data_IF_925659367743
#
_entry.id   IF_925659367743
#
_cell.length_a   1.000
_cell.length_b   1.000
_cell.length_c   1.000
_cell.angle_alpha   90.00
_cell.angle_beta   90.00
_cell.angle_gamma   90.00
#
_symmetry.space_group_name_H-M   'P 1'
#
loop_
_entity.id
_entity.type
_entity.pdbx_description
1 polymer ?
#
# COMPACT_ATOMS: atom_id res chain seq x y z
N UNK A 1 34.64 6.06 10.71
CA UNK A 1 34.30 6.04 8.80
C UNK A 1 33.52 5.17 8.81
N UNK A 2 32.12 5.18 8.33
CA UNK A 2 31.34 4.42 8.17
C UNK A 2 31.92 3.80 6.63
N UNK A 3 32.39 2.48 6.58
CA UNK A 3 33.05 1.15 6.14
C UNK A 3 32.06 1.50 4.89
N UNK A 4 32.45 2.09 3.36
CA UNK A 4 31.59 2.40 2.38
C UNK A 4 31.94 0.98 1.60
N UNK A 5 31.77 -0.09 2.42
CA UNK A 5 31.23 -1.49 1.57
C UNK A 5 30.15 -2.01 1.42
N UNK A 6 29.89 -1.86 0.11
CA UNK A 6 28.44 -2.55 0.00
C UNK A 6 28.72 -4.09 -0.67
N UNK A 7 27.87 -4.48 0.36
CA UNK A 7 27.67 -6.10 0.65
C UNK A 7 26.88 -6.61 -0.91
N UNK A 8 27.34 -7.52 -1.53
CA UNK A 8 26.72 -8.74 -2.40
C UNK A 8 26.17 -9.83 -2.03
N UNK A 9 25.44 -10.64 -3.19
CA UNK A 9 24.98 -11.89 -2.66
C UNK A 9 25.91 -13.27 -2.07
N UNK A 10 27.10 -12.74 -2.74
CA UNK A 10 28.13 -13.85 -2.66
C UNK A 10 28.96 -13.80 -0.88
N UNK A 11 28.07 -12.16 -0.30
CA UNK A 11 29.13 -12.05 0.65
C UNK A 11 28.75 -12.95 1.89
N UNK A 12 29.09 -13.47 2.87
CA UNK A 12 28.94 -14.33 4.09
C UNK A 12 27.83 -13.78 4.86
N UNK A 13 26.90 -13.88 5.78
CA UNK A 13 26.25 -13.37 6.24
C UNK A 13 26.59 -12.86 7.58
N UNK A 14 27.57 -13.50 8.34
CA UNK A 14 28.09 -13.29 9.74
C UNK A 14 28.78 -12.33 8.93
N UNK A 15 29.78 -11.69 7.86
CA UNK A 15 30.27 -10.64 7.48
C UNK A 15 29.52 -9.26 8.06
N UNK A 16 28.37 -9.45 7.32
CA UNK A 16 27.74 -8.19 7.66
C UNK A 16 27.38 -7.66 8.83
N UNK A 17 27.31 -8.81 9.52
CA UNK A 17 26.55 -8.70 11.27
C UNK A 17 27.81 -7.72 11.60
N UNK A 18 28.87 -8.34 11.47
CA UNK A 18 30.34 -8.38 12.14
C UNK A 18 30.69 -6.64 11.91
N UNK A 19 30.22 -6.38 11.14
CA UNK A 19 30.53 -4.97 10.36
C UNK A 19 29.84 -4.06 10.58
N UNK A 20 28.39 -4.52 11.00
CA UNK A 20 27.02 -3.51 11.76
C UNK A 20 26.26 -4.39 12.41
N UNK A 21 26.27 -4.75 13.97
CA UNK A 21 25.73 -5.44 14.44
C UNK A 21 24.36 -4.81 14.61
N UNK A 22 24.05 -3.73 13.62
CA UNK A 22 22.34 -3.30 13.94
C UNK A 22 21.86 -3.93 13.25
N UNK A 23 22.48 -4.51 12.22
CA UNK A 23 21.87 -5.38 11.12
C UNK A 23 21.26 -6.53 11.49
N UNK A 24 21.65 -7.13 13.32
CA UNK A 24 20.41 -7.86 13.93
C UNK A 24 19.15 -7.53 13.73
N UNK A 25 18.54 -6.16 14.43
CA UNK A 25 17.33 -5.98 14.67
C UNK A 25 16.88 -6.52 13.30
N UNK A 26 17.58 -5.86 11.98
CA UNK A 26 16.47 -6.04 10.59
C UNK A 26 16.94 -7.63 10.25
N UNK A 27 17.60 -8.57 10.61
CA UNK A 27 17.44 -9.72 10.34
C UNK A 27 16.27 -10.28 10.49
N UNK A 28 15.87 -10.30 11.55
CA UNK A 28 13.97 -10.49 13.01
C UNK A 28 13.03 -9.43 11.29
N UNK A 29 13.28 -8.84 11.27
CA UNK A 29 12.26 -7.69 10.52
C UNK A 29 11.89 -8.63 9.10
N UNK A 30 13.06 -8.79 8.72
CA UNK A 30 12.97 -9.88 7.62
C UNK A 30 12.49 -10.89 7.45
N UNK A 31 12.39 -11.87 8.85
CA UNK A 31 11.93 -13.15 9.10
C UNK A 31 13.26 -14.01 8.86
N UNK A 32 14.76 -13.85 9.16
CA UNK A 32 15.57 -14.37 8.80
C UNK A 32 16.22 -14.74 10.64
N UNK A 33 16.13 -15.79 10.72
CA UNK A 33 16.35 -16.69 12.11
C UNK A 33 18.24 -16.47 11.99
N UNK A 34 18.75 -16.40 13.28
CA UNK A 34 19.72 -16.88 13.80
C UNK A 34 20.31 -18.12 13.36
N UNK A 35 21.53 -18.82 13.45
CA UNK A 35 21.73 -20.12 12.93
C UNK A 35 22.12 -20.46 11.33
N UNK A 36 22.36 -19.51 10.61
CA UNK A 36 22.66 -19.56 9.30
C UNK A 36 23.85 -20.20 8.73
N UNK A 37 25.35 -20.14 9.90
CA UNK A 37 26.21 -20.70 10.19
C UNK A 37 26.91 -20.34 8.87
N UNK A 38 28.03 -20.56 8.18
CA UNK A 38 29.04 -19.77 7.39
C UNK A 38 28.62 -19.83 6.06
N UNK A 39 27.16 -19.68 6.03
CA UNK A 39 26.20 -19.02 4.33
C UNK A 39 26.55 -17.83 4.13
N UNK A 40 26.15 -17.88 2.62
CA UNK A 40 26.17 -16.60 2.13
C UNK A 40 24.78 -15.73 2.34
N UNK A 41 24.49 -14.42 1.48
CA UNK A 41 23.62 -14.16 1.98
C UNK A 41 22.59 -14.41 1.10
N UNK A 42 22.72 -15.22 -0.02
CA UNK A 42 21.61 -15.57 -1.25
C UNK A 42 21.12 -16.77 -0.65
N UNK A 43 22.16 -17.73 0.01
CA UNK A 43 21.83 -19.38 0.81
C UNK A 43 20.76 -18.51 1.90
N UNK A 44 20.89 -17.96 2.81
CA UNK A 44 20.24 -17.09 3.69
C UNK A 44 18.98 -16.97 3.37
N UNK A 45 19.10 -16.00 2.67
CA UNK A 45 17.57 -15.25 2.26
C UNK A 45 16.90 -16.08 1.23
N UNK A 46 17.07 -17.21 0.44
CA UNK A 46 16.52 -18.21 -0.53
C UNK A 46 16.10 -19.43 0.51
N UNK A 47 16.65 -20.32 1.74
CA UNK A 47 16.45 -20.85 2.40
C UNK A 47 15.45 -20.24 3.56
N UNK A 48 15.16 -18.87 3.41
CA UNK A 48 13.96 -18.26 4.52
C UNK A 48 13.44 -17.46 3.73
N UNK A 49 12.98 -17.95 2.52
CA UNK A 49 11.73 -17.47 1.88
C UNK A 49 11.98 -15.93 1.63
N UNK A 50 12.97 -14.87 1.62
CA UNK A 50 13.69 -13.51 1.74
C UNK A 50 14.02 -13.23 0.01
N UNK A 51 13.62 -12.15 -0.15
CA UNK A 51 14.23 -11.83 -1.49
C UNK A 51 15.23 -11.19 -1.32
N UNK A 52 16.72 -11.62 -1.93
CA UNK A 52 17.82 -11.07 -1.70
C UNK A 52 18.21 -10.12 -2.19
N UNK A 53 17.94 -10.00 -3.22
CA UNK A 53 18.00 -8.32 -3.67
C UNK A 53 17.38 -7.06 -2.86
N UNK A 54 16.31 -7.28 -2.32
CA UNK A 54 15.81 -6.54 -1.53
C UNK A 54 16.62 -6.19 -0.15
N UNK A 55 16.54 -7.38 0.66
CA UNK A 55 17.28 -7.70 1.72
C UNK A 55 18.76 -6.45 1.52
N UNK A 56 19.65 -7.40 0.97
CA UNK A 56 20.78 -6.47 0.47
C UNK A 56 20.54 -4.85 -0.27
N UNK A 57 19.59 -4.49 -0.45
CA UNK A 57 19.35 -3.09 -1.01
C UNK A 57 18.50 -2.32 0.25
N UNK A 58 17.98 -2.98 1.18
CA UNK A 58 17.72 -2.50 2.57
C UNK A 58 19.39 -2.12 3.15
N UNK A 59 19.89 -3.17 3.69
CA UNK A 59 20.94 -3.58 4.27
C UNK A 59 22.08 -2.57 3.66
N UNK A 60 21.99 -2.33 2.55
CA UNK A 60 23.24 -1.33 1.96
C UNK A 60 22.59 -0.28 2.13
N UNK A 61 21.59 0.22 1.88
CA UNK A 61 20.79 1.53 2.11
C UNK A 61 20.60 2.22 3.86
N UNK A 62 20.68 0.71 4.55
CA UNK A 62 21.01 1.57 6.48
C UNK A 62 22.49 2.01 6.70
N UNK A 63 23.41 1.36 6.11
CA UNK A 63 24.74 0.93 6.21
C UNK A 63 25.31 2.37 5.83
N UNK A 64 25.08 2.34 4.50
CA UNK A 64 26.08 3.24 3.37
C UNK A 64 25.21 4.70 3.10
N UNK A 65 23.78 4.69 3.51
CA UNK A 65 23.13 5.80 2.84
C UNK A 65 22.96 5.94 1.55
N UNK A 66 23.47 5.41 0.69
CA UNK A 66 23.66 5.72 -0.85
C UNK A 66 22.33 4.58 -1.67
N UNK A 67 21.92 5.21 -2.48
CA UNK A 67 20.66 4.68 -3.32
C UNK A 67 20.97 5.16 -4.72
N UNK A 68 21.76 4.05 -5.35
CA UNK A 68 21.66 4.44 -6.78
C UNK A 68 20.05 3.29 -6.99
N UNK A 69 19.14 4.41 -7.40
CA UNK A 69 17.44 3.58 -7.87
C UNK A 69 17.67 3.13 -9.30
N UNK A 70 18.08 3.02 -9.90
CA UNK A 70 17.83 2.69 -10.99
C UNK A 70 17.22 1.51 -11.31
N UNK A 71 17.39 0.60 -10.43
CA UNK A 71 17.05 -0.66 -10.11
C UNK A 71 16.03 -1.24 -9.15
N UNK A 72 15.20 -0.38 -9.26
CA UNK A 72 13.73 0.10 -8.08
C UNK A 72 12.51 -1.16 -8.75
N UNK A 73 12.80 -1.95 -9.99
CA UNK A 73 11.59 -2.50 -10.21
C UNK A 73 12.08 -4.57 -9.81
N UNK A 74 13.86 -4.48 -9.30
CA UNK A 74 14.02 -5.55 -8.90
C UNK A 74 13.63 -5.56 -7.51
N UNK A 75 12.71 -4.55 -7.25
CA UNK A 75 12.60 -4.66 -5.47
C UNK A 75 11.22 -5.39 -5.04
N UNK A 76 11.17 -6.35 -4.52
CA UNK A 76 10.20 -7.22 -3.72
C UNK A 76 9.37 -6.57 -2.92
N UNK A 77 8.24 -5.97 -3.47
CA UNK A 77 7.40 -4.99 -2.47
C UNK A 77 6.84 -6.11 -1.60
N UNK A 78 6.45 -7.47 -2.07
CA UNK A 78 5.90 -8.27 -0.39
C UNK A 78 6.82 -8.26 0.43
N UNK A 79 8.43 -8.23 0.03
CA UNK A 79 9.46 -8.61 1.12
C UNK A 79 9.22 -6.82 1.93
N UNK A 80 9.49 -5.95 1.33
CA UNK A 80 9.44 -4.74 1.92
C UNK A 80 7.73 -4.29 2.96
N UNK A 81 6.93 -4.65 2.52
CA UNK A 81 5.82 -5.26 3.37
C UNK A 81 5.87 -5.65 4.43
N UNK A 82 6.64 -6.87 4.57
CA UNK A 82 6.76 -7.81 5.32
C UNK A 82 7.89 -7.26 6.32
N UNK A 83 8.81 -6.66 6.05
CA UNK A 83 10.15 -5.96 6.81
C UNK A 83 9.01 -4.93 7.48
N UNK A 84 8.50 -3.88 6.83
CA UNK A 84 8.06 -2.99 7.71
C UNK A 84 6.79 -3.26 8.56
N UNK A 85 5.73 -4.59 8.33
CA UNK A 85 4.89 -5.05 9.29
C UNK A 85 5.61 -5.63 10.53
N UNK A 86 7.05 -6.81 10.53
CA UNK A 86 7.46 -6.99 11.29
C UNK A 86 8.61 -6.06 12.07
N UNK A 87 8.84 -4.71 11.33
CA UNK A 87 9.17 -3.65 12.22
C UNK A 87 8.35 -3.11 13.29
N UNK A 88 7.14 -2.95 12.61
CA UNK A 88 5.50 -2.05 13.56
C UNK A 88 5.60 -3.39 14.82
N UNK A 89 5.09 -4.48 14.30
CA UNK A 89 5.31 -5.66 15.55
C UNK A 89 6.69 -5.96 16.63
N UNK A 90 7.70 -5.87 16.44
CA UNK A 90 8.75 -5.57 17.03
C UNK A 90 8.78 -4.49 18.05
N UNK A 91 8.60 -3.51 17.35
CA UNK A 91 8.35 -1.80 17.88
C UNK A 91 7.54 -1.72 19.02
N UNK A 92 6.18 -1.97 18.61
CA UNK A 92 4.89 -2.00 19.29
C UNK A 92 4.58 -2.48 20.81
N UNK A 93 5.25 -4.29 20.09
CA UNK A 93 4.72 -4.93 21.44
C UNK A 93 5.91 -5.64 22.11
N UNK A 94 7.58 -5.35 21.71
CA UNK A 94 8.94 -4.95 22.61
C UNK A 94 9.07 -4.14 22.82
N UNK A 95 9.91 -3.26 22.35
CA UNK A 95 10.65 -2.11 21.96
C UNK A 95 9.85 -1.08 23.03
N UNK A 96 8.92 -0.42 22.50
CA UNK A 96 8.59 0.69 23.49
C UNK A 96 7.20 -0.38 24.78
N UNK A 97 7.13 -1.39 24.88
CA UNK A 97 7.08 -1.88 26.43
C UNK A 97 8.05 -2.11 27.02
N UNK A 98 9.51 -2.57 26.92
CA UNK A 98 10.42 -2.67 27.37
C UNK A 98 11.36 -1.54 27.65
N UNK A 99 11.42 -0.28 26.93
CA UNK A 99 11.93 0.88 27.42
C UNK A 99 11.03 1.50 28.50
N UNK A 100 9.63 1.24 28.63
CA UNK A 100 8.68 1.75 29.61
C UNK A 100 9.24 1.01 30.44
N UNK A 101 9.50 -0.48 31.00
CA UNK A 101 9.48 -0.90 31.74
C UNK A 101 11.03 -0.32 32.32
N UNK A 102 12.08 0.06 31.85
CA UNK A 102 13.14 0.42 32.42
C UNK A 102 13.14 1.54 33.18
N UNK A 103 12.57 2.44 32.39
CA UNK A 103 12.01 3.78 33.00
C UNK A 103 11.15 4.14 34.47
N UNK A 104 10.53 2.89 34.59
CA UNK A 104 9.96 2.48 35.62
C UNK A 104 11.03 2.03 36.63
N UNK A 105 11.67 0.85 36.50
CA UNK A 105 12.38 0.56 36.98
C UNK A 105 13.76 1.82 37.50
N UNK A 106 14.15 2.47 36.78
CA UNK A 106 14.90 3.74 37.25
C UNK A 106 14.55 4.72 37.16
N UNK A 107 13.41 4.71 37.87
CA UNK A 107 12.87 6.46 38.24
C UNK A 107 12.17 6.55 39.31
N UNK A 108 11.67 7.21 40.42
CA UNK A 108 11.53 7.09 41.59
C UNK A 108 10.00 7.77 41.43
N UNK A 109 8.98 7.22 41.56
CA UNK A 109 7.12 7.55 40.91
C UNK A 109 7.37 8.20 42.45
N UNK A 110 7.58 8.54 43.37
CA UNK A 110 7.18 9.78 44.30
C UNK A 110 7.54 10.45 43.84
N UNK A 111 8.71 10.77 42.58
CA UNK A 111 9.43 12.33 42.59
C UNK A 111 8.45 12.71 41.89
N UNK A 112 8.01 14.02 41.15
CA UNK A 112 7.43 14.92 40.14
C UNK A 112 8.07 15.28 38.83
N UNK A 113 9.44 15.05 38.95
CA UNK A 113 9.97 15.09 37.76
C UNK A 113 10.18 13.31 36.79
N UNK A 114 10.17 12.63 37.64
CA UNK A 114 9.85 11.15 37.43
C UNK A 114 8.53 11.09 36.42
N UNK A 115 7.27 11.42 37.39
CA UNK A 115 6.14 11.10 36.77
C UNK A 115 5.81 11.92 35.33
N UNK A 116 6.45 13.50 35.31
CA UNK A 116 6.87 13.80 34.12
C UNK A 116 7.09 13.18 32.79
N UNK A 117 8.40 12.75 33.45
CA UNK A 117 9.50 11.93 32.25
C UNK A 117 8.70 10.89 31.66
N UNK A 118 7.97 9.70 32.49
CA UNK A 118 7.36 8.94 32.45
C UNK A 118 5.52 9.22 31.43
N UNK A 119 5.05 10.10 31.58
CA UNK A 119 3.88 10.75 30.88
C UNK A 119 4.66 11.57 29.58
N UNK A 120 5.80 12.07 28.91
CA UNK A 120 6.41 12.44 28.02
C UNK A 120 6.39 11.11 26.94
N UNK A 121 7.16 9.73 27.96
CA UNK A 121 7.11 8.65 27.60
C UNK A 121 6.09 7.92 26.70
N UNK A 122 4.76 7.95 27.69
CA UNK A 122 3.70 7.71 27.24
C UNK A 122 3.02 8.38 25.81
N UNK A 123 3.10 9.56 26.17
CA UNK A 123 2.53 10.47 25.03
C UNK A 123 3.49 9.94 23.26
N UNK A 124 4.74 10.44 23.50
CA UNK A 124 5.75 9.37 22.75
C UNK A 124 5.17 8.09 22.11
N UNK A 125 4.96 7.17 22.96
CA UNK A 125 4.52 5.84 22.51
C UNK A 125 3.60 6.09 21.71
N UNK A 126 2.31 6.61 22.23
CA UNK A 126 1.36 6.59 21.68
C UNK A 126 1.30 7.30 20.42
N UNK A 127 2.12 7.91 19.85
CA UNK A 127 2.09 8.67 18.45
C UNK A 127 2.61 7.83 17.77
N UNK A 128 3.72 7.18 18.28
CA UNK A 128 4.09 6.33 17.54
C UNK A 128 3.24 5.04 17.07
N UNK A 129 2.46 4.56 18.16
CA UNK A 129 1.82 3.37 18.08
C UNK A 129 0.53 3.55 17.13
N UNK A 130 -0.30 5.24 17.10
CA UNK A 130 -1.07 5.89 16.05
C UNK A 130 -0.52 5.71 15.01
N UNK A 131 0.60 6.35 14.61
CA UNK A 131 1.57 5.99 12.74
C UNK A 131 1.54 4.79 12.20
N UNK A 132 1.92 3.84 13.31
CA UNK A 132 2.21 2.90 12.22
C UNK A 132 0.51 2.00 12.62
N UNK A 133 0.04 1.78 13.71
CA UNK A 133 -1.84 1.63 12.91
C UNK A 133 -2.65 2.20 11.98
N UNK A 134 -2.12 3.31 11.62
CA UNK A 134 -2.30 4.33 9.89
C UNK A 134 -1.70 3.13 8.92
N UNK A 135 -0.87 2.89 9.28
CA UNK A 135 0.17 2.31 8.14
C UNK A 135 -0.78 1.01 7.51
N UNK A 136 -0.52 -0.18 9.17
CA UNK A 136 -1.58 -1.54 8.62
C UNK A 136 -2.49 -0.98 8.28
N UNK A 137 -3.39 -0.29 8.64
CA UNK A 137 -4.66 -0.22 8.43
C UNK A 137 -5.32 0.81 7.12
N UNK A 138 -4.25 1.56 6.45
CA UNK A 138 -4.96 2.30 5.29
C UNK A 138 -3.71 2.22 4.08
N UNK A 139 -2.49 2.44 4.42
CA UNK A 139 -1.61 1.98 3.34
C UNK A 139 -1.03 0.67 3.24
N UNK A 140 -0.59 -0.27 3.76
CA UNK A 140 -0.53 -1.34 3.17
C UNK A 140 -1.39 -2.25 2.99
N UNK A 141 -2.61 -1.84 3.45
CA UNK A 141 -3.96 -2.50 2.64
C UNK A 141 -4.35 -2.09 0.97
N UNK A 142 -3.93 -0.55 0.71
CA UNK A 142 -3.80 -0.01 -0.12
C UNK A 142 -2.45 -0.11 -1.20
N UNK A 143 -1.30 -0.42 -0.73
CA UNK A 143 -0.49 -1.23 -1.82
C UNK A 143 -0.89 -2.55 -2.12
N UNK A 144 -1.60 -3.64 -1.08
CA UNK A 144 -2.10 -4.96 -1.54
C UNK A 144 -2.86 -5.26 -2.52
N UNK A 145 -3.76 -3.92 -2.55
CA UNK A 145 -4.86 -3.67 -3.84
C UNK A 145 -4.16 -3.37 -5.16
N UNK A 146 -3.06 -2.55 -4.91
CA UNK A 146 -2.38 -1.70 -5.96
C UNK A 146 -1.40 -3.08 -6.72
N UNK A 147 -0.88 -3.94 -5.74
CA UNK A 147 -1.02 -5.31 -6.58
C UNK A 147 -0.93 -6.51 -7.29
N UNK A 148 -2.74 -6.09 -6.85
CA UNK A 148 -3.76 -6.97 -7.34
C UNK A 148 -4.30 -6.26 -8.39
N UNK A 149 -4.22 -5.03 -8.79
CA UNK A 149 -3.98 -4.40 -9.70
C UNK A 149 -5.43 -3.19 -9.61
N UNK A 150 -5.87 -3.48 -8.29
CA UNK A 150 -6.97 -2.28 -8.06
C UNK A 150 -6.45 -0.80 -7.69
N UNK A 151 -6.46 0.09 -8.47
CA UNK A 151 -6.04 1.26 -8.64
C UNK A 151 -7.32 2.24 -8.41
N UNK A 152 -7.05 2.70 -6.91
CA UNK A 152 -7.67 3.78 -5.94
C UNK A 152 -8.14 4.83 -6.80
N UNK A 153 -9.48 5.62 -6.63
CA UNK A 153 -9.20 7.16 -7.41
C UNK A 153 -9.16 7.95 -6.05
N UNK A 154 -9.40 7.86 -4.96
CA UNK A 154 -9.45 8.40 -3.72
C UNK A 154 -8.21 8.36 -2.91
N UNK A 155 -7.34 7.40 -3.08
CA UNK A 155 -6.32 7.14 -2.37
C UNK A 155 -4.88 7.01 -3.27
N UNK A 156 -3.65 8.00 -2.74
CA UNK A 156 -2.64 7.90 -3.63
C UNK A 156 -1.54 7.45 -2.67
N UNK A 157 -0.20 7.15 -2.60
CA UNK A 157 0.76 7.08 -1.70
C UNK A 157 1.11 8.74 -1.78
N UNK A 158 1.19 9.22 -1.86
CA UNK A 158 1.55 10.92 -1.69
C UNK A 158 0.58 11.23 -0.18
N UNK A 159 -0.52 10.99 -0.21
CA UNK A 159 -1.37 11.46 0.98
C UNK A 159 -0.59 10.88 2.15
N UNK A 160 -0.14 9.45 1.84
CA UNK A 160 0.78 9.28 3.04
C UNK A 160 2.22 10.05 3.58
N UNK A 161 2.95 10.45 2.23
CA UNK A 161 4.48 11.06 2.51
C UNK A 161 4.03 12.46 3.26
N UNK A 162 3.04 13.03 3.05
CA UNK A 162 3.04 14.52 3.56
C UNK A 162 2.83 14.75 5.05
N UNK A 163 2.50 12.97 5.30
CA UNK A 163 2.17 13.23 6.70
C UNK A 163 3.21 12.54 7.79
N UNK A 164 4.30 12.63 7.37
CA UNK A 164 5.04 11.57 7.56
C UNK A 164 6.39 12.06 8.11
N UNK A 165 6.75 12.33 9.43
CA UNK A 165 8.44 13.05 10.25
C UNK A 165 7.74 13.66 11.30
N UNK A 166 6.43 13.65 12.13
CA UNK A 166 6.39 14.83 13.17
C UNK A 166 6.85 13.88 14.87
N UNK A 167 7.58 13.08 15.04
CA UNK A 167 7.31 12.26 16.27
C UNK A 167 8.64 12.36 16.74
N UNK A 168 9.96 12.55 16.57
CA UNK A 168 10.71 12.81 17.30
C UNK A 168 11.11 14.09 18.47
N UNK A 169 10.23 15.01 18.97
CA UNK A 169 10.55 16.37 19.75
C UNK A 169 10.56 15.73 21.39
N UNK A 170 9.36 14.73 21.84
CA UNK A 170 9.01 14.33 22.92
C UNK A 170 9.88 13.19 23.09
N UNK A 171 10.63 12.56 23.05
CA UNK A 171 11.55 12.03 23.38
C UNK A 171 13.15 12.44 23.50
N UNK A 172 13.41 13.69 22.44
CA UNK A 172 14.34 14.64 23.17
C UNK A 172 14.07 15.05 23.89
N UNK A 173 13.42 15.59 24.69
CA UNK A 173 13.03 16.65 25.75
C UNK A 173 13.23 15.68 27.21
N UNK A 174 12.19 14.06 26.92
CA UNK A 174 12.56 13.11 27.91
C UNK A 174 14.16 12.81 28.25
N UNK A 175 14.85 12.96 27.15
CA UNK A 175 15.99 12.38 27.30
C UNK A 175 17.27 13.85 27.99
N UNK A 176 16.67 14.68 27.52
CA UNK A 176 17.02 16.25 27.99
C UNK A 176 16.94 16.06 29.20
N UNK A 177 16.11 15.92 29.68
CA UNK A 177 15.32 15.89 31.38
C UNK A 177 16.32 14.66 31.95
N UNK A 178 16.37 14.06 31.50
CA UNK A 178 17.05 13.03 32.49
C UNK A 178 18.01 13.34 32.43
N UNK A 179 19.00 13.62 31.15
CA UNK A 179 20.42 13.84 31.53
C UNK A 179 21.34 15.04 32.40
N UNK A 180 20.02 15.91 32.15
CA UNK A 180 20.38 16.89 33.15
C UNK A 180 20.00 17.17 34.49
N UNK A 181 18.82 16.57 34.84
CA UNK A 181 18.28 16.45 36.26
C UNK A 181 18.20 15.37 36.71
N UNK A 182 18.83 14.17 36.32
CA UNK A 182 18.51 13.32 36.95
C UNK A 182 20.40 12.35 36.69
N UNK A 183 20.88 11.53 37.54
CA UNK A 183 20.42 11.47 39.28
C UNK A 183 21.87 11.88 39.89
N UNK A 184 21.33 11.70 41.44
CA UNK A 184 21.70 12.31 42.48
C UNK A 184 22.93 11.21 43.21
N UNK A 185 23.02 9.95 43.03
CA UNK A 185 23.09 8.68 43.50
C UNK A 185 23.45 7.50 42.38
N UNK A 186 24.73 6.49 43.16
CA UNK A 186 25.23 5.63 41.71
C UNK A 186 24.52 4.88 41.13
N UNK A 187 23.55 4.23 41.69
CA UNK A 187 22.64 3.18 41.48
C UNK A 187 21.92 3.56 40.06
N UNK A 188 21.12 4.68 40.77
CA UNK A 188 20.11 4.99 39.83
C UNK A 188 20.57 5.22 38.58
N UNK A 189 22.06 6.14 38.45
CA UNK A 189 22.67 6.51 37.53
C UNK A 189 23.04 5.46 36.35
N UNK A 190 23.71 4.43 37.24
CA UNK A 190 23.49 3.11 35.98
C UNK A 190 22.51 2.78 35.32
N UNK A 191 21.52 2.33 36.28
CA UNK A 191 19.97 2.19 35.49
C UNK A 191 19.95 3.36 34.15
N UNK A 192 19.42 4.83 34.84
CA UNK A 192 19.30 5.27 34.20
C UNK A 192 20.27 5.41 32.65
N UNK A 193 21.63 5.52 32.82
CA UNK A 193 22.51 5.31 31.44
C UNK A 193 22.05 4.46 30.92
N UNK A 194 21.81 3.29 31.43
CA UNK A 194 21.34 1.94 30.37
C UNK A 194 19.95 1.84 29.48
N UNK A 195 19.30 2.80 30.39
CA UNK A 195 17.50 3.65 29.57
C UNK A 195 18.26 4.16 28.50
N UNK A 196 18.87 5.07 28.84
CA UNK A 196 19.34 6.11 28.30
C UNK A 196 19.54 5.60 26.46
N UNK A 197 21.06 4.76 27.10
CA UNK A 197 21.36 4.02 25.92
C UNK A 197 20.51 3.34 24.88
N UNK A 198 19.50 2.36 25.78
CA UNK A 198 18.06 1.82 24.73
C UNK A 198 17.65 2.61 24.07
N UNK A 199 17.14 3.93 25.01
CA UNK A 199 16.28 5.02 24.15
C UNK A 199 16.95 5.58 22.37
N UNK A 200 18.36 5.82 22.76
CA UNK A 200 19.30 6.35 21.85
C UNK A 200 19.22 5.34 20.57
N UNK A 201 19.68 4.14 21.18
CA UNK A 201 19.62 3.00 19.91
C UNK A 201 18.42 2.54 18.94
N UNK A 202 17.07 2.75 20.20
CA UNK A 202 15.88 3.05 19.39
C UNK A 202 15.19 3.70 18.25
N UNK A 203 15.49 5.02 18.87
CA UNK A 203 15.07 6.45 18.29
C UNK A 203 16.32 6.58 16.75
N UNK A 204 17.43 5.99 16.52
CA UNK A 204 18.48 5.63 15.49
C UNK A 204 17.86 4.52 14.47
N UNK A 205 17.05 3.13 15.21
CA UNK A 205 16.37 2.44 14.30
C UNK A 205 15.18 2.86 13.49
N UNK A 206 14.03 3.60 14.75
CA UNK A 206 13.29 4.26 14.16
C UNK A 206 13.41 5.52 13.17
N UNK A 207 14.56 6.39 12.66
CA UNK A 207 14.98 6.83 11.98
C UNK A 207 15.48 6.11 10.99
N UNK A 208 16.03 4.70 11.21
CA UNK A 208 16.19 4.26 9.93
C UNK A 208 15.05 3.29 9.08
N UNK A 209 14.13 3.14 10.10
CA UNK A 209 12.87 2.65 9.50
C UNK A 209 12.14 3.76 8.74
N UNK A 210 11.66 5.01 9.31
CA UNK A 210 11.38 6.37 8.74
C UNK A 210 12.30 6.12 7.15
N UNK A 211 13.83 6.35 7.41
CA UNK A 211 14.60 6.78 6.12
C UNK A 211 14.20 5.54 4.72
N UNK A 212 13.65 4.12 5.19
CA UNK A 212 13.20 3.06 4.56
C UNK A 212 11.77 3.45 3.94
N UNK A 213 11.02 3.77 5.00
CA UNK A 213 9.72 4.20 3.91
C UNK A 213 9.80 5.20 3.17
N UNK A 214 10.51 6.18 3.47
CA UNK A 214 10.71 7.64 2.36
C UNK A 214 11.75 7.49 1.03
N UNK A 215 12.78 6.57 1.42
CA UNK A 215 13.60 6.56 0.18
C UNK A 215 13.98 5.07 -0.53
N UNK A 216 12.88 4.10 0.28
CA UNK A 216 13.07 2.90 -0.76
C UNK A 216 11.27 2.82 -0.69
N UNK A 217 10.19 1.93 -0.04
CA UNK A 217 9.23 2.31 0.15
C UNK A 217 8.08 2.87 -0.99
N UNK A 218 8.33 4.26 -0.37
CA UNK A 218 7.38 4.94 -1.41
C UNK A 218 7.89 5.41 -2.17
N UNK A 219 9.11 5.48 -2.75
CA UNK A 219 9.42 5.54 -4.31
C UNK A 219 9.00 3.83 -5.44
N UNK A 220 9.31 3.11 -4.84
CA UNK A 220 8.58 1.87 -5.26
C UNK A 220 7.18 1.96 -5.24
N UNK A 221 6.35 2.22 -4.92
CA UNK A 221 5.15 2.46 -4.81
C UNK A 221 4.40 3.63 -5.68
N UNK A 222 5.46 4.64 -5.67
CA UNK A 222 5.20 5.65 -6.46
C UNK A 222 5.21 5.11 -8.35
N UNK A 223 5.93 4.05 -8.70
CA UNK A 223 6.68 4.10 -9.80
C UNK A 223 5.68 2.45 -10.50
N UNK A 224 4.92 2.06 -8.94
CA UNK A 224 4.29 0.89 -9.50
C UNK A 224 2.74 1.68 -9.52
N UNK A 225 1.97 2.72 -8.94
CA UNK A 225 1.12 3.71 -9.20
C UNK A 225 1.23 4.25 -10.82
N UNK A 226 2.03 4.70 -11.37
CA UNK A 226 2.42 4.84 -12.32
C UNK A 226 2.19 4.10 -13.25
N UNK A 227 2.77 3.01 -13.21
CA UNK A 227 2.88 1.77 -14.45
C UNK A 227 1.47 1.16 -14.52
N UNK A 228 0.87 0.88 -12.94
CA UNK A 228 -0.60 0.96 -13.53
C UNK A 228 -1.25 1.73 -14.10
N UNK A 229 -1.45 3.19 -13.95
CA UNK A 229 -2.09 4.34 -14.81
C UNK A 229 -2.01 3.69 -16.12
N UNK A 230 -0.42 3.70 -16.65
CA UNK A 230 -0.26 3.80 -18.02
C UNK A 230 -0.68 2.58 -18.15
N UNK A 231 -0.67 1.33 -18.06
CA UNK A 231 -1.46 0.32 -18.40
C UNK A 231 -2.92 0.52 -18.44
N UNK A 232 -3.78 1.26 -17.58
CA UNK A 232 -5.17 1.52 -17.51
C UNK A 232 -5.46 2.42 -19.08
N UNK A 233 -4.28 3.55 -19.68
CA UNK A 233 -4.09 3.95 -20.60
C UNK A 233 -4.21 3.31 -21.67
N UNK A 234 -2.94 2.21 -21.71
CA UNK A 234 -3.08 1.67 -22.93
C UNK A 234 -3.85 0.90 -23.34
N UNK A 235 -4.63 -0.21 -22.40
CA UNK A 235 -6.07 -1.12 -22.12
C UNK A 235 -6.70 0.08 -23.21
N UNK A 236 -6.98 1.29 -22.54
CA UNK A 236 -8.25 1.99 -22.86
C UNK A 236 -8.28 2.15 -24.62
N UNK A 237 -6.61 2.57 -24.78
CA UNK A 237 -6.70 2.68 -26.05
C UNK A 237 -6.61 1.83 -27.22
N UNK A 238 -6.14 0.19 -26.29
CA UNK A 238 -5.88 -0.73 -27.31
C UNK A 238 -7.49 -0.78 -27.57
N UNK A 239 -8.65 -1.04 -26.64
CA UNK A 239 -9.98 -1.33 -26.51
C UNK A 239 -10.54 -0.11 -27.73
N UNK A 240 -10.06 1.13 -27.53
CA UNK A 240 -10.01 1.99 -28.78
C UNK A 240 -9.80 1.85 -30.29
N UNK A 241 -8.77 0.96 -30.80
CA UNK A 241 -8.29 0.96 -31.54
C UNK A 241 -8.66 -0.48 -31.95
N UNK A 242 -9.09 -1.63 -31.29
CA UNK A 242 -9.71 -2.78 -31.34
C UNK A 242 -11.44 -2.53 -31.78
N UNK A 243 -11.79 -1.60 -31.18
CA UNK A 243 -13.51 -1.25 -31.84
C UNK A 243 -13.56 -1.37 -33.59
N UNK A 244 -13.75 -2.37 -34.18
CA UNK A 244 -13.91 -2.41 -35.77
C UNK A 244 -15.19 -1.35 -36.12
N UNK A 245 -14.89 -0.36 -36.74
CA UNK A 245 -15.79 0.63 -36.86
C UNK A 245 -17.39 0.57 -37.16
N UNK A 246 -17.90 -1.08 -37.59
CA UNK A 246 -19.23 -1.70 -38.34
C UNK A 246 -19.67 -2.17 -37.23
N UNK A 247 -19.36 -2.11 -36.01
CA UNK A 247 -20.06 -2.77 -34.69
C UNK A 247 -20.97 -1.94 -33.76
N UNK A 248 -20.85 -0.82 -33.79
CA UNK A 248 -21.31 0.50 -32.64
C UNK A 248 -22.95 0.40 -33.63
N UNK A 249 -23.41 0.11 -34.76
CA UNK A 249 -24.47 0.51 -35.47
C UNK A 249 -25.28 -0.51 -35.36
N UNK A 250 -25.24 -2.07 -34.97
CA UNK A 250 -26.04 -3.10 -34.97
C UNK A 250 -26.37 -2.83 -33.60
N UNK A 251 -27.63 -3.05 -33.65
CA UNK A 251 -28.53 -3.15 -32.56
C UNK A 251 -28.38 -4.84 -31.90
N UNK A 252 -28.00 -4.88 -30.66
CA UNK A 252 -28.23 -6.19 -29.76
C UNK A 252 -29.48 -6.59 -30.35
N UNK A 253 -29.45 -7.87 -29.70
CA UNK A 253 -30.58 -8.92 -29.83
C UNK A 253 -32.29 -8.65 -29.13
N UNK A 254 -31.47 -7.96 -28.20
CA UNK A 254 -32.55 -7.81 -26.92
C UNK A 254 -33.02 -6.44 -27.65
N UNK A 255 -32.31 -5.36 -28.76
CA UNK A 255 -33.03 -4.15 -29.01
C UNK A 255 -33.76 -4.65 -29.98
N UNK A 256 -33.45 -5.57 -30.69
CA UNK A 256 -34.45 -6.20 -32.05
C UNK A 256 -35.29 -6.88 -31.01
N UNK A 257 -35.47 -7.16 -30.44
CA UNK A 257 -36.70 -8.02 -29.74
C UNK A 257 -37.78 -6.41 -29.71
N UNK A 258 -37.27 -5.50 -28.75
CA UNK A 258 -38.09 -4.59 -28.19
C UNK A 258 -38.42 -3.79 -29.46
N UNK A 259 -37.70 -3.36 -30.79
CA UNK A 259 -38.01 -3.20 -32.01
C UNK A 259 -39.07 -3.37 -32.30
N UNK A 260 -38.92 -5.27 -32.46
CA UNK A 260 -39.95 -5.91 -33.45
C UNK A 260 -41.36 -5.52 -32.16
N UNK A 261 -41.70 -5.76 -31.35
CA UNK A 261 -42.76 -5.40 -30.34
C UNK A 261 -43.36 -4.46 -30.59
N UNK A 262 -42.33 -2.87 -30.57
CA UNK A 262 -43.06 -1.38 -30.65
C UNK A 262 -43.36 -1.42 -32.31
N UNK A 263 -43.37 -1.96 -33.21
CA UNK A 263 -44.00 -2.10 -34.62
C UNK A 263 -44.60 -2.82 -34.45
N UNK A 264 -45.35 -3.98 -34.14
CA UNK A 264 -46.39 -4.78 -33.17
C UNK A 264 -47.15 -3.86 -32.69
N UNK A 265 -46.84 -2.52 -32.32
CA UNK A 265 -48.08 -1.88 -31.63
C UNK A 265 -48.76 -2.16 -30.07
N UNK A 266 -47.51 -2.45 -29.47
CA UNK A 266 -47.47 -2.79 -28.11
C UNK A 266 -47.22 -1.70 -27.43
N UNK A 267 -47.69 -1.46 -26.16
CA UNK A 267 -47.74 -0.65 -25.27
C UNK A 267 -46.25 -0.96 -24.47
N UNK A 268 -45.65 -0.02 -23.80
CA UNK A 268 -44.05 -0.37 -22.56
C UNK A 268 -44.51 -1.32 -21.64
N UNK A 269 -46.12 -1.19 -21.48
CA UNK A 269 -46.20 -2.38 -20.22
C UNK A 269 -46.80 -3.70 -21.02
N UNK A 270 -47.07 -4.03 -22.28
CA UNK A 270 -47.36 -5.28 -23.06
C UNK A 270 -45.80 -5.38 -23.27
N UNK A 271 -45.19 -4.84 -23.72
CA UNK A 271 -43.41 -5.33 -24.28
C UNK A 271 -42.72 -5.65 -22.89
N UNK A 272 -43.47 -5.37 -21.79
CA UNK A 272 -42.81 -5.84 -20.56
C UNK A 272 -42.76 -7.40 -20.03
N UNK A 273 -44.24 -7.34 -19.98
CA UNK A 273 -44.80 -8.41 -20.07
C UNK A 273 -44.56 -9.28 -20.83
N UNK A 274 -44.31 -9.09 -22.39
CA UNK A 274 -44.22 -10.21 -23.29
C UNK A 274 -42.62 -10.13 -23.25
N UNK A 275 -41.89 -9.75 -23.06
CA UNK A 275 -39.91 -10.29 -22.96
C UNK A 275 -39.68 -10.58 -21.11
N UNK A 276 -40.64 -10.59 -20.38
CA UNK A 276 -40.55 -10.66 -18.95
C UNK A 276 -39.23 -9.57 -18.58
N UNK A 277 -39.69 -8.35 -18.64
CA UNK A 277 -38.50 -7.71 -18.14
C UNK A 277 -39.16 -6.16 -17.33
N UNK A 278 -38.21 -5.69 -17.13
CA UNK A 278 -39.53 -4.21 -15.97
C UNK A 278 -39.71 -3.28 -17.39
N UNK A 279 -40.65 -2.46 -16.88
CA UNK A 279 -41.37 -1.60 -17.55
C UNK A 279 -40.08 -0.41 -18.25
N UNK A 280 -39.19 -0.34 -16.78
CA UNK A 280 -37.86 0.60 -17.00
C UNK A 280 -37.26 0.42 -17.60
N UNK A 281 -36.62 -1.36 -17.79
CA UNK A 281 -35.22 -1.75 -18.47
C UNK A 281 -35.84 -1.55 -20.21
N UNK A 282 -37.34 -1.78 -20.43
CA UNK A 282 -37.95 -1.09 -22.01
C UNK A 282 -37.79 0.00 -22.25
N UNK A 283 -38.07 0.64 -21.60
CA UNK A 283 -37.76 2.59 -21.58
C UNK A 283 -35.52 2.95 -21.63
N UNK A 284 -35.35 2.23 -21.14
CA UNK A 284 -34.01 1.99 -21.39
C UNK A 284 -33.46 1.81 -22.42
N UNK A 285 -33.84 0.64 -22.92
CA UNK A 285 -33.70 0.04 -24.60
C UNK A 285 -34.32 0.89 -25.59
N UNK A 286 -35.44 1.34 -25.61
CA UNK A 286 -35.76 2.27 -26.52
C UNK A 286 -35.11 3.36 -26.84
N UNK A 287 -34.75 4.35 -25.47
CA UNK A 287 -33.54 5.59 -25.13
C UNK A 287 -31.92 4.91 -25.97
N UNK A 288 -31.65 3.67 -25.80
CA UNK A 288 -30.56 2.84 -26.71
C UNK A 288 -30.40 2.79 -27.76
N UNK A 289 -31.80 2.08 -28.56
CA UNK A 289 -31.94 2.25 -29.67
C UNK A 289 -32.28 3.75 -30.28
N UNK A 290 -32.99 4.41 -30.42
CA UNK A 290 -33.10 5.71 -30.63
C UNK A 290 -31.67 6.22 -30.66
N UNK A 291 -30.84 6.34 -29.81
CA UNK A 291 -29.85 6.88 -29.62
C UNK A 291 -28.59 6.25 -30.83
N UNK A 292 -28.74 4.92 -31.07
CA UNK A 292 -28.23 3.61 -32.27
C UNK A 292 -28.18 4.41 -33.20
N UNK A 293 -29.96 3.95 -33.93
CA UNK A 293 -30.23 4.37 -35.11
C UNK A 293 -30.47 6.03 -35.38
N UNK A 294 -30.63 6.97 -34.36
CA UNK A 294 -30.27 8.07 -34.97
C UNK A 294 -32.09 8.64 -35.44
N UNK A 295 -33.02 7.90 -35.10
CA UNK A 295 -34.24 7.35 -35.34
C UNK A 295 -35.11 7.91 -34.01
N UNK A 296 -35.67 9.00 -34.04
CA UNK A 296 -36.79 9.13 -32.92
C UNK A 296 -38.30 9.41 -33.19
N UNK A 297 -38.53 9.04 -34.30
CA UNK A 297 -39.90 8.86 -34.43
C UNK A 297 -40.39 7.37 -34.48
N UNK A 298 -42.24 6.57 -34.44
CA UNK A 298 -41.99 5.40 -34.65
C UNK A 298 -42.20 5.20 -36.22
N UNK A 299 -42.64 6.10 -36.70
CA UNK A 299 -42.75 5.71 -37.86
C UNK A 299 -41.60 5.41 -38.94
N UNK A 300 -40.63 6.44 -38.09
CA UNK A 300 -38.99 5.72 -38.97
C UNK A 300 -38.63 4.64 -38.08
N UNK A 301 -38.78 4.34 -36.87
CA UNK A 301 -38.22 2.70 -36.29
C UNK A 301 -39.58 1.54 -37.30
N UNK A 302 -40.43 1.53 -37.87
CA UNK A 302 -41.05 0.69 -38.56
C UNK A 302 -40.86 0.76 -40.03
N UNK A 303 -40.02 1.67 -40.34
CA UNK A 303 -39.34 1.60 -41.72
C UNK A 303 -38.06 0.60 -41.43
N UNK A 304 -37.46 1.35 -40.82
CA UNK A 304 -36.02 0.71 -40.09
C UNK A 304 -36.10 -0.74 -40.00
N UNK A 305 -37.32 -1.55 -39.00
CA UNK A 305 -37.94 -2.76 -38.86
C UNK A 305 -37.97 -3.68 -40.48
N UNK A 306 -38.67 -2.88 -41.20
CA UNK A 306 -38.96 -3.66 -42.51
C UNK A 306 -37.86 -3.51 -43.54
N UNK A 307 -37.19 -2.74 -43.82
CA UNK A 307 -35.98 -2.65 -44.17
C UNK A 307 -35.34 -3.59 -44.19
N UNK A 308 -34.79 -3.92 -42.78
CA UNK A 308 -33.54 -5.08 -42.25
C UNK A 308 -34.21 -6.40 -41.88
N UNK A 309 -35.32 -6.67 -42.51
CA UNK A 309 -35.79 -7.80 -42.29
C UNK A 309 -36.52 -8.46 -41.03
N UNK A 310 -36.62 -7.28 -39.80
CA UNK A 310 -36.98 -7.77 -38.50
C UNK A 310 -38.63 -8.07 -38.28
N UNK A 311 -39.10 -7.51 -39.26
CA UNK A 311 -40.63 -7.35 -38.63
C UNK A 311 -40.86 -7.73 -40.95
N UNK A 312 -42.42 -8.64 -40.95
CA UNK A 312 -42.62 -8.67 -42.33
C UNK A 312 -43.92 -7.63 -42.09
N UNK A 313 -44.15 -7.15 -43.77
CA UNK A 313 -45.32 -6.22 -43.77
C UNK A 313 -46.50 -6.47 -43.44
N UNK A 314 -46.60 -7.48 -43.35
CA UNK A 314 -48.00 -7.89 -43.55
C UNK A 314 -48.64 -8.20 -41.73
N UNK A 315 -47.19 -7.90 -40.76
CA UNK A 315 -47.68 -8.21 -39.33
C UNK A 315 -47.21 -7.04 -38.45
N UNK A 316 -47.63 -5.76 -39.79
CA UNK A 316 -47.60 -4.46 -39.03
C UNK A 316 -49.07 -3.92 -38.81
N UNK A 317 -49.61 -3.39 -37.52
CA UNK A 317 -51.01 -2.67 -37.36
C UNK A 317 -50.80 -1.36 -38.06
N UNK A 318 -51.38 -1.04 -38.85
CA UNK A 318 -51.43 0.42 -39.31
C UNK A 318 -52.56 1.38 -38.42
#
# INVERSE_FOLDING_TARGET
>A
MKNQKMYEADDQMISIISDNYNILQNLGCFGINLGFGDKTVREVCEEQNVDTYTFLAVVNFTTNGFRDLNDSDKLSIPTLLQYLRASHEYYLDFQLPFIRKQLVAALDENDNLARLILRLYDEYAHSITNHMKYEEKMVFPYVQRLLDGEVSSTYDIETFSKHHGQTDQKVRELRNIIIKYLPSDGLHNNQLSATLYNIYNNEDWLNMHAQVEDHIFIPVIRRLEAKSKQNDVSVKISNMINQNPNAEDMLSDREKDVIVSLVQGMTNKEIADHLCISINTVITHRRNIAKKLQIHSPAGLTIYAIVNNLVDISSVKL
#
